data_IF_023843743832
#
_entry.id   IF_023843743832
#
_cell.length_a   1.000
_cell.length_b   1.000
_cell.length_c   1.000
_cell.angle_alpha   90.00
_cell.angle_beta   90.00
_cell.angle_gamma   90.00
#
_symmetry.space_group_name_H-M   'P 1'
#
loop_
_entity.id
_entity.type
_entity.pdbx_description
1 polymer ?
#
# COMPACT_ATOMS: atom_id res chain seq x y z
N UNK A 1 3.50 -4.50 -25.70
CA UNK A 1 4.82 -5.03 -24.84
C UNK A 1 6.04 -3.91 -23.79
N UNK A 2 5.35 -2.63 -23.97
CA UNK A 2 6.23 -1.55 -23.22
C UNK A 2 5.59 -1.33 -21.93
N UNK A 3 3.84 -2.08 -21.48
CA UNK A 3 3.40 -1.27 -19.94
C UNK A 3 3.93 -2.48 -19.23
N UNK A 4 4.15 -3.94 -19.86
CA UNK A 4 4.05 -4.45 -18.54
C UNK A 4 5.61 -4.70 -17.64
N UNK A 5 6.36 -3.44 -18.00
CA UNK A 5 7.58 -3.40 -16.61
C UNK A 5 6.95 -2.45 -15.80
N UNK A 6 6.09 -1.28 -16.57
CA UNK A 6 5.69 0.05 -15.93
C UNK A 6 5.05 -0.69 -14.37
N UNK A 7 3.87 -1.52 -14.76
CA UNK A 7 2.87 -2.00 -13.98
C UNK A 7 3.16 -3.23 -12.54
N UNK A 8 4.63 -3.53 -12.82
CA UNK A 8 4.49 -4.70 -12.22
C UNK A 8 5.69 -4.81 -10.90
N UNK A 9 5.74 -3.74 -10.35
CA UNK A 9 6.75 -3.36 -9.57
C UNK A 9 7.02 -2.56 -9.06
N UNK A 10 6.08 -1.12 -8.52
CA UNK A 10 6.83 0.25 -7.51
C UNK A 10 6.07 1.03 -8.24
N UNK A 11 5.63 2.12 -7.08
CA UNK A 11 5.07 2.92 -6.81
C UNK A 11 5.80 4.27 -7.92
N UNK A 12 7.15 4.24 -8.31
CA UNK A 12 7.70 5.62 -9.24
C UNK A 12 7.08 5.01 -11.20
N UNK A 13 6.54 3.65 -11.08
CA UNK A 13 5.96 3.35 -12.20
C UNK A 13 4.35 3.78 -11.94
N UNK A 14 3.90 3.93 -11.18
CA UNK A 14 2.14 4.67 -11.29
C UNK A 14 2.38 6.13 -11.52
N UNK A 15 2.90 6.89 -10.93
CA UNK A 15 3.37 8.15 -11.50
C UNK A 15 3.24 8.57 -12.43
N UNK A 16 4.06 8.13 -13.34
CA UNK A 16 3.99 8.43 -14.59
C UNK A 16 2.46 8.45 -15.37
N UNK A 17 2.07 7.04 -15.50
CA UNK A 17 0.68 7.02 -15.77
C UNK A 17 -0.58 7.86 -15.38
N UNK A 18 -0.25 8.41 -14.44
CA UNK A 18 -1.01 8.84 -13.45
C UNK A 18 -1.35 10.17 -13.66
N UNK A 19 -0.03 10.71 -14.09
CA UNK A 19 0.17 12.07 -14.20
C UNK A 19 -0.81 12.89 -15.41
N UNK A 20 -1.66 13.68 -14.85
CA UNK A 20 -2.96 14.07 -15.03
C UNK A 20 -3.82 13.52 -15.53
N UNK A 21 -4.32 12.48 -14.53
CA UNK A 21 -5.33 11.93 -14.09
C UNK A 21 -5.39 12.57 -12.75
N UNK A 22 -6.79 12.57 -12.36
CA UNK A 22 -7.96 13.27 -10.88
C UNK A 22 -7.45 11.94 -9.66
N UNK A 23 -6.12 10.93 -10.43
CA UNK A 23 -5.62 9.94 -8.96
C UNK A 23 -5.19 10.57 -7.81
N UNK A 24 -5.75 10.65 -6.59
CA UNK A 24 -4.81 10.86 -6.03
C UNK A 24 -3.64 10.22 -5.13
N UNK A 25 -2.47 9.95 -5.26
CA UNK A 25 -1.38 9.02 -5.25
C UNK A 25 -0.29 9.97 -4.14
N UNK A 26 0.75 9.20 -3.28
CA UNK A 26 1.64 10.36 -2.49
C UNK A 26 2.59 10.96 -3.34
N UNK A 27 3.12 12.10 -2.91
CA UNK A 27 4.20 12.71 -3.71
C UNK A 27 5.67 11.91 -3.20
N UNK A 28 6.21 11.69 -4.44
CA UNK A 28 7.44 11.21 -4.70
C UNK A 28 8.28 12.33 -4.43
N UNK A 29 8.92 12.47 -3.28
CA UNK A 29 9.95 13.20 -2.93
C UNK A 29 11.32 13.14 -3.60
N UNK A 30 11.92 12.00 -3.51
CA UNK A 30 12.96 11.63 -4.08
C UNK A 30 13.13 9.81 -4.48
N UNK A 31 13.84 9.73 -5.22
CA UNK A 31 14.45 8.00 -5.30
C UNK A 31 15.84 8.16 -4.94
N UNK A 32 16.69 7.23 -3.62
CA UNK A 32 17.61 6.75 -3.64
C UNK A 32 18.49 6.07 -4.81
N UNK A 33 19.30 5.39 -5.31
CA UNK A 33 19.39 4.82 -6.10
C UNK A 33 20.71 5.06 -6.68
N UNK A 34 22.03 4.14 -6.29
CA UNK A 34 23.07 4.87 -6.93
C UNK A 34 23.86 3.95 -8.04
N UNK A 35 22.88 3.31 -9.13
CA UNK A 35 22.65 2.91 -10.30
C UNK A 35 22.56 3.97 -11.35
N UNK A 36 22.82 3.54 -12.38
CA UNK A 36 22.94 4.23 -13.71
C UNK A 36 21.44 4.63 -13.70
N UNK A 37 20.48 4.46 -13.73
CA UNK A 37 18.90 4.85 -13.97
C UNK A 37 18.79 6.16 -13.55
N UNK A 38 17.87 6.84 -14.43
CA UNK A 38 17.86 8.39 -14.25
C UNK A 38 16.36 8.35 -13.79
N UNK A 39 15.45 9.35 -13.25
CA UNK A 39 14.23 9.46 -12.76
C UNK A 39 13.60 10.59 -13.26
N UNK A 40 13.20 10.97 -14.80
CA UNK A 40 12.66 12.41 -15.23
C UNK A 40 11.49 12.96 -14.12
N UNK A 41 11.98 13.97 -13.73
CA UNK A 41 11.08 15.21 -12.76
C UNK A 41 11.25 14.44 -11.44
N UNK A 42 12.42 13.79 -11.01
CA UNK A 42 12.17 12.95 -9.68
C UNK A 42 13.98 13.49 -8.93
N UNK A 43 14.21 13.62 -7.83
CA UNK A 43 15.43 13.48 -7.59
C UNK A 43 15.80 12.76 -7.18
N UNK A 44 17.29 12.67 -7.88
CA UNK A 44 17.99 11.37 -7.22
C UNK A 44 19.17 11.86 -6.10
N UNK A 45 19.25 10.75 -5.20
CA UNK A 45 20.15 10.60 -4.26
C UNK A 45 20.94 9.43 -4.56
N UNK A 46 21.90 9.51 -4.24
CA UNK A 46 23.04 8.08 -4.84
C UNK A 46 24.47 8.29 -3.83
N UNK A 47 24.45 9.73 -2.88
CA UNK A 47 25.87 9.80 -1.68
C UNK A 47 25.10 10.16 -0.49
N UNK A 48 25.49 10.14 0.81
CA UNK A 48 25.52 10.91 1.94
C UNK A 48 25.44 12.36 2.06
N UNK A 49 25.70 12.76 0.84
CA UNK A 49 25.79 14.49 1.34
C UNK A 49 24.95 14.73 0.26
N UNK A 50 24.43 14.51 -0.98
CA UNK A 50 22.87 14.22 -1.58
C UNK A 50 22.11 14.47 -0.41
N UNK A 51 21.77 13.08 0.04
CA UNK A 51 20.61 12.77 1.45
C UNK A 51 20.57 13.79 2.38
N UNK A 52 21.84 13.96 3.15
CA UNK A 52 21.98 15.65 3.39
C UNK A 52 21.20 16.78 3.03
N UNK A 53 21.55 17.40 1.94
CA UNK A 53 21.13 18.03 1.17
C UNK A 53 19.61 17.97 0.84
N UNK A 54 18.91 16.92 0.36
CA UNK A 54 17.52 16.10 0.88
C UNK A 54 17.03 16.40 1.84
N UNK A 55 17.54 16.02 2.99
CA UNK A 55 16.48 16.49 4.19
C UNK A 55 16.47 17.85 4.75
N UNK A 56 17.46 18.36 4.50
CA UNK A 56 17.66 20.69 4.90
C UNK A 56 16.79 21.04 3.46
N UNK A 57 16.08 20.65 3.05
CA UNK A 57 15.30 21.13 2.60
C UNK A 57 13.74 21.36 3.30
N UNK A 58 12.65 22.06 3.70
CA UNK A 58 11.56 22.47 4.64
C UNK A 58 10.52 21.05 4.67
N UNK A 59 10.37 20.71 3.27
CA UNK A 59 9.34 19.37 3.31
C UNK A 59 9.58 17.83 2.99
N UNK A 60 10.94 17.90 3.40
CA UNK A 60 11.74 16.46 3.17
C UNK A 60 11.36 15.44 3.93
N UNK A 61 11.25 16.08 5.04
CA UNK A 61 10.62 14.99 6.33
C UNK A 61 9.21 15.48 6.72
N UNK A 62 8.61 14.59 7.58
CA UNK A 62 8.77 13.76 7.97
C UNK A 62 8.51 12.64 6.29
N UNK A 63 9.00 11.50 6.01
CA UNK A 63 8.63 10.79 4.51
C UNK A 63 8.61 9.06 5.00
N UNK A 64 7.88 8.60 4.32
CA UNK A 64 7.76 7.28 4.00
C UNK A 64 8.74 6.54 3.12
N UNK A 65 9.85 5.63 3.34
CA UNK A 65 10.57 5.40 2.21
C UNK A 65 10.53 3.71 2.51
N UNK A 66 10.46 3.23 1.34
CA UNK A 66 10.31 1.73 0.71
C UNK A 66 10.65 1.70 -0.53
N UNK A 67 11.37 0.22 -0.46
CA UNK A 67 11.96 -0.35 -1.79
C UNK A 67 11.45 0.19 -3.23
N UNK A 68 11.72 0.08 -4.01
CA UNK A 68 11.32 0.52 -5.36
C UNK A 68 10.80 -0.93 -5.75
N UNK A 69 11.29 -1.90 -5.96
CA UNK A 69 10.55 -3.07 -6.27
C UNK A 69 10.76 -4.04 -5.31
N UNK A 70 10.52 -3.80 -4.35
CA UNK A 70 10.53 -4.57 -2.44
C UNK A 70 8.84 -5.28 -2.63
N UNK A 71 8.80 -6.23 -2.06
CA UNK A 71 7.22 -7.00 -1.85
C UNK A 71 7.29 -6.51 -0.19
N UNK A 72 5.89 -6.91 -0.22
CA UNK A 72 5.38 -7.26 1.36
C UNK A 72 5.72 -5.78 2.38
N UNK A 73 6.70 -5.07 1.25
CA UNK A 73 6.73 -3.35 2.62
C UNK A 73 8.48 -4.22 3.33
N UNK A 74 8.97 -5.23 2.99
CA UNK A 74 10.47 -5.66 3.27
C UNK A 74 11.27 -4.12 3.49
N UNK A 75 11.72 -3.94 4.18
CA UNK A 75 12.55 -2.64 4.24
C UNK A 75 12.16 -1.10 4.42
N UNK A 76 10.47 -1.30 4.60
CA UNK A 76 9.83 -0.24 4.83
C UNK A 76 10.51 1.11 6.08
N UNK A 77 10.28 2.09 6.00
CA UNK A 77 11.10 2.72 6.91
C UNK A 77 10.17 4.45 7.18
N UNK A 78 9.80 5.01 8.38
CA UNK A 78 9.60 6.56 8.16
C UNK A 78 11.08 7.00 8.75
N UNK A 79 11.00 8.22 8.23
CA UNK A 79 12.63 9.37 8.35
C UNK A 79 11.13 10.38 8.97
N UNK A 80 11.53 10.84 9.99
CA UNK A 80 10.79 11.82 11.00
C UNK A 80 11.34 13.23 10.88
N UNK A 81 12.63 12.78 11.71
CA UNK A 81 13.04 14.64 11.94
C UNK A 81 14.56 14.08 11.64
N UNK A 82 15.46 15.19 10.67
CA UNK A 82 16.99 14.98 10.24
C UNK A 82 17.72 16.46 11.04
N UNK A 83 19.10 16.25 11.31
CA UNK A 83 19.72 17.25 11.13
C UNK A 83 21.21 16.79 10.79
N UNK A 84 22.09 17.66 11.06
CA UNK A 84 23.66 18.04 10.21
C UNK A 84 23.93 16.65 10.43
N UNK A 85 23.83 15.91 11.13
CA UNK A 85 24.31 14.80 11.74
C UNK A 85 23.89 12.72 11.35
N UNK A 86 22.59 13.11 11.14
CA UNK A 86 21.34 12.25 10.88
C UNK A 86 20.10 12.16 10.76
N UNK A 87 19.46 11.49 10.94
CA UNK A 87 17.77 11.34 10.97
C UNK A 87 17.24 10.34 11.83
N UNK A 88 16.46 10.44 12.42
CA UNK A 88 15.30 9.97 13.04
C UNK A 88 14.10 8.70 12.61
N UNK A 89 15.21 7.66 12.29
CA UNK A 89 14.23 6.37 11.65
C UNK A 89 13.04 5.94 12.96
N UNK A 90 11.73 6.50 12.29
CA UNK A 90 10.77 5.32 13.58
C UNK A 90 10.84 4.10 14.00
N UNK A 91 11.15 3.73 15.49
CA UNK A 91 11.39 2.67 16.07
C UNK A 91 13.01 2.16 15.61
N UNK A 92 13.43 2.75 15.14
CA UNK A 92 15.02 2.71 14.91
C UNK A 92 15.97 3.43 15.39
N UNK A 93 15.11 4.42 16.19
CA UNK A 93 16.65 5.93 16.69
C UNK A 93 17.41 6.36 15.64
N UNK A 94 18.28 7.08 15.79
CA UNK A 94 19.09 8.26 15.34
C UNK A 94 20.41 7.41 14.40
N UNK A 95 20.42 7.82 13.04
CA UNK A 95 20.86 7.09 12.03
C UNK A 95 21.71 7.86 11.50
N UNK A 96 23.05 7.81 11.24
CA UNK A 96 23.84 8.64 10.37
C UNK A 96 23.32 8.61 8.82
N UNK A 97 24.05 9.03 7.98
CA UNK A 97 23.23 9.60 6.73
C UNK A 97 24.36 8.10 5.82
N UNK A 98 25.41 8.08 6.28
CA UNK A 98 26.23 7.01 5.84
C UNK A 98 26.25 5.48 6.56
N UNK A 99 25.16 5.48 7.67
CA UNK A 99 25.03 4.25 7.84
C UNK A 99 23.79 4.11 7.04
N UNK A 100 22.67 4.91 6.72
CA UNK A 100 21.66 4.83 6.34
C UNK A 100 22.08 4.61 5.10
N UNK A 101 22.82 5.05 4.00
CA UNK A 101 22.54 4.56 2.80
C UNK A 101 23.44 3.14 2.43
N UNK A 102 24.49 2.93 3.44
CA UNK A 102 25.19 1.93 3.04
C UNK A 102 24.79 0.40 3.33
N UNK A 103 23.96 0.59 4.82
CA UNK A 103 23.69 -0.88 5.57
C UNK A 103 22.50 -0.68 5.60
N UNK A 104 21.47 -0.02 5.19
CA UNK A 104 20.29 0.14 5.28
C UNK A 104 19.25 0.43 3.81
N UNK A 105 20.23 0.62 2.55
CA UNK A 105 19.26 0.73 1.93
C UNK A 105 20.62 -0.08 0.77
N UNK A 106 21.57 0.41 1.42
CA UNK A 106 22.46 -0.26 0.76
C UNK A 106 22.39 -0.19 -2.00
N UNK A 107 22.21 -1.31 -2.02
CA UNK A 107 22.32 -1.00 -3.92
C UNK A 107 20.83 -1.41 -3.87
N UNK A 108 19.68 -1.35 -3.27
CA UNK A 108 18.66 -1.70 -4.30
C UNK A 108 17.88 0.00 -3.63
N UNK A 109 17.37 0.20 -4.74
CA UNK A 109 16.58 1.74 -5.41
C UNK A 109 15.24 2.16 -4.10
N UNK A 110 15.49 2.92 -3.67
CA UNK A 110 14.21 3.31 -2.70
C UNK A 110 13.43 4.71 -3.01
N UNK A 111 12.18 4.16 -3.15
CA UNK A 111 11.31 5.86 -2.91
C UNK A 111 11.40 6.40 -1.73
N UNK A 112 11.40 7.59 -1.81
CA UNK A 112 11.01 8.76 -0.75
C UNK A 112 9.69 9.35 -0.82
N UNK A 113 8.74 9.27 0.12
CA UNK A 113 7.13 9.54 -0.50
C UNK A 113 6.99 10.32 0.71
N UNK A 114 6.14 11.41 0.22
CA UNK A 114 5.39 12.51 1.69
C UNK A 114 4.90 11.39 2.35
N UNK A 115 4.53 11.71 3.91
CA UNK A 115 4.32 10.69 4.95
C UNK A 115 2.78 10.68 4.88
N UNK A 116 2.20 10.22 4.55
CA UNK A 116 0.35 10.26 4.76
C UNK A 116 0.12 10.18 6.37
N UNK A 117 -0.91 10.70 6.44
CA UNK A 117 -1.80 10.11 7.53
C UNK A 117 -2.79 9.88 7.24
N UNK A 118 -3.68 8.75 8.19
CA UNK A 118 -5.07 8.41 8.57
C UNK A 118 -6.32 9.37 8.31
N UNK A 119 -6.95 8.71 8.00
CA UNK A 119 -8.53 9.80 8.44
C UNK A 119 -8.83 9.61 10.19
N UNK A 120 -9.07 10.34 10.94
CA UNK A 120 -9.25 10.13 12.52
C UNK A 120 -10.14 9.15 13.04
N UNK A 121 -11.29 8.21 11.92
CA UNK A 121 -11.68 7.34 12.15
C UNK A 121 -10.77 5.76 12.40
N UNK A 122 -9.10 5.76 12.30
CA UNK A 122 -8.38 4.83 12.03
C UNK A 122 -7.66 5.08 13.67
N UNK A 123 -7.42 6.65 13.72
CA UNK A 123 -6.98 6.57 15.07
C UNK A 123 -7.40 5.61 16.40
N UNK A 124 -8.44 5.24 16.84
CA UNK A 124 -8.69 4.34 17.28
C UNK A 124 -7.65 3.02 17.31
N UNK A 125 -7.25 2.38 16.20
CA UNK A 125 -6.62 1.73 15.91
C UNK A 125 -4.92 1.06 15.85
N UNK A 126 -4.71 1.94 15.24
CA UNK A 126 -3.09 2.58 14.94
C UNK A 126 -2.84 3.65 14.49
N UNK A 127 -1.71 3.79 14.42
CA UNK A 127 -0.76 5.28 14.27
C UNK A 127 -0.37 5.43 12.64
N UNK A 128 0.53 4.11 12.21
CA UNK A 128 0.67 3.46 10.93
C UNK A 128 -0.42 3.49 10.22
N UNK A 129 -0.19 4.08 8.64
CA UNK A 129 -1.01 4.05 7.44
C UNK A 129 -2.04 2.83 7.54
N UNK A 130 -3.00 2.53 7.46
CA UNK A 130 -4.09 1.69 6.96
C UNK A 130 -4.17 1.41 5.98
N UNK A 131 -4.24 0.60 5.05
CA UNK A 131 -4.75 0.71 3.80
C UNK A 131 -5.79 -0.36 3.27
N UNK A 132 -6.62 -0.06 2.30
CA UNK A 132 -7.93 -1.11 2.37
C UNK A 132 -7.40 -1.79 0.45
N UNK A 133 -7.24 -3.13 0.73
CA UNK A 133 -7.09 -3.67 -0.76
C UNK A 133 -8.41 -4.19 -1.36
N UNK A 134 -8.98 -3.36 -2.39
CA UNK A 134 -9.75 -3.52 -3.46
C UNK A 134 -8.84 -4.73 -4.48
N UNK A 135 -10.26 -5.97 -4.24
CA UNK A 135 -9.72 -6.43 -5.84
C UNK A 135 -10.69 -6.29 -6.50
N UNK A 136 -10.51 -6.11 -8.19
CA UNK A 136 -11.00 -5.56 -9.36
C UNK A 136 -10.55 -6.63 -10.34
N UNK A 137 -12.00 -6.75 -10.68
CA UNK A 137 -12.30 -7.77 -12.24
C UNK A 137 -13.19 -6.64 -12.80
N UNK A 138 -12.36 -6.34 -14.12
CA UNK A 138 -13.06 -5.52 -15.06
C UNK A 138 -13.57 -6.33 -16.50
N UNK A 139 -15.28 -6.43 -15.97
CA UNK A 139 -15.74 -7.10 -17.09
C UNK A 139 -16.03 -5.55 -18.20
N UNK A 140 -16.88 -6.61 -18.95
CA UNK A 140 -17.17 -5.69 -20.21
C UNK A 140 -18.31 -4.99 -20.11
N UNK A 141 -19.27 -4.86 -18.82
CA UNK A 141 -19.80 -4.00 -18.36
C UNK A 141 -19.66 -3.69 -17.04
N UNK A 142 -18.14 -3.27 -16.97
CA UNK A 142 -17.63 -2.23 -16.22
C UNK A 142 -16.49 -3.03 -14.98
N UNK A 143 -16.06 -2.02 -13.79
CA UNK A 143 -15.67 -2.90 -12.89
C UNK A 143 -16.24 -3.39 -11.80
N UNK A 144 -16.35 -4.27 -11.59
CA UNK A 144 -16.20 -5.25 -10.27
C UNK A 144 -15.53 -5.39 -9.23
N UNK A 145 -16.22 -5.60 -7.91
CA UNK A 145 -15.42 -5.61 -6.35
C UNK A 145 -15.81 -7.18 -5.98
N UNK A 146 -15.05 -7.83 -6.32
CA UNK A 146 -16.00 -9.16 -5.54
C UNK A 146 -15.32 -9.23 -3.63
N UNK A 147 -13.95 -8.49 -3.63
CA UNK A 147 -13.66 -8.42 -2.27
C UNK A 147 -13.23 -7.61 -2.11
N UNK A 148 -13.10 -7.23 -0.77
CA UNK A 148 -12.25 -5.87 0.01
C UNK A 148 -11.58 -6.30 1.14
N UNK A 149 -10.51 -5.64 1.24
CA UNK A 149 -9.94 -6.07 2.90
C UNK A 149 -9.12 -4.87 3.08
N UNK A 150 -9.64 -4.81 4.44
CA UNK A 150 -8.80 -3.39 5.24
C UNK A 150 -7.66 -4.35 5.89
N UNK A 151 -6.69 -3.32 5.42
CA UNK A 151 -4.98 -4.15 6.69
C UNK A 151 -5.15 -2.77 7.46
N UNK A 152 -4.29 -3.60 8.70
CA UNK A 152 -4.38 -2.64 9.85
C UNK A 152 -3.14 -3.13 10.51
N UNK A 153 -2.38 -1.94 10.62
CA UNK A 153 -0.94 -2.07 11.48
C UNK A 153 -1.15 -2.24 12.39
N UNK A 154 -0.38 -2.70 13.42
CA UNK A 154 -0.42 -3.32 14.75
C UNK A 154 1.05 -3.14 15.48
N UNK A 155 0.99 -2.47 16.75
CA UNK A 155 2.34 -2.55 17.44
C UNK A 155 3.35 -1.61 17.18
N UNK A 156 4.31 -1.48 16.77
CA UNK A 156 5.78 -0.88 16.25
C UNK A 156 5.24 -1.18 15.07
N UNK A 157 4.30 -2.07 14.11
CA UNK A 157 4.56 -2.38 12.82
C UNK A 157 4.37 -0.45 11.89
N UNK A 158 5.03 -0.12 11.10
CA UNK A 158 5.09 0.62 10.57
C UNK A 158 4.35 1.09 8.75
N UNK A 159 3.88 -0.36 8.34
CA UNK A 159 3.50 -0.49 7.23
C UNK A 159 2.39 -1.82 7.62
N UNK A 160 1.52 -1.93 7.07
CA UNK A 160 0.09 -2.23 6.43
C UNK A 160 0.27 -4.01 6.44
N UNK A 161 1.36 -4.45 6.03
CA UNK A 161 1.77 -6.03 5.71
C UNK A 161 1.11 -7.47 6.69
N UNK A 162 -0.01 -7.54 6.02
CA UNK A 162 -0.68 -9.19 6.65
C UNK A 162 0.49 -9.87 7.18
N UNK A 163 2.00 -10.05 6.56
CA UNK A 163 2.39 -10.97 7.24
C UNK A 163 3.59 -10.48 8.25
N UNK A 164 3.28 -9.92 8.16
CA UNK A 164 3.99 -9.16 9.63
C UNK A 164 3.20 -9.66 10.95
N UNK A 165 3.65 -9.96 11.70
CA UNK A 165 2.71 -10.07 13.22
C UNK A 165 2.11 -9.26 14.26
N UNK A 166 0.93 -9.40 14.20
CA UNK A 166 0.05 -8.86 14.82
C UNK A 166 -0.66 -7.85 13.83
N UNK A 167 -0.58 -7.50 12.88
CA UNK A 167 -1.08 -7.32 11.73
C UNK A 167 -2.45 -7.94 11.45
N UNK A 168 -3.74 -6.91 11.05
CA UNK A 168 -4.92 -7.65 10.85
C UNK A 168 -5.35 -7.34 9.80
N UNK A 169 -5.86 -8.89 9.29
CA UNK A 169 -7.04 -8.11 7.65
C UNK A 169 -8.17 -8.62 8.01
N UNK A 170 -9.41 -7.30 7.80
CA UNK A 170 -10.69 -7.32 7.58
C UNK A 170 -10.91 -7.44 6.54
N UNK A 171 -12.12 -8.58 6.35
CA UNK A 171 -13.10 -8.53 5.17
C UNK A 171 -14.43 -7.52 5.58
N UNK A 172 -13.87 -6.61 4.52
CA UNK A 172 -15.13 -5.93 3.88
C UNK A 172 -16.06 -5.72 3.12
N UNK A 173 -17.63 -5.90 3.65
CA UNK A 173 -18.45 -5.82 2.21
C UNK A 173 -18.14 -4.78 1.32
N UNK A 174 -17.75 -5.51 0.16
CA UNK A 174 -17.46 -4.35 -0.98
C UNK A 174 -18.94 -3.16 -1.28
N UNK A 175 -19.92 -3.57 -1.15
CA UNK A 175 -21.32 -2.84 -1.51
C UNK A 175 -21.48 -1.92 -0.39
N UNK A 176 -20.80 -1.97 1.22
CA UNK A 176 -21.32 -1.15 2.47
C UNK A 176 -20.09 -0.42 3.07
N UNK A 177 -19.34 -1.47 2.43
CA UNK A 177 -17.87 -0.87 3.59
C UNK A 177 -17.99 -1.24 4.70
N UNK A 178 -19.10 -2.33 5.47
CA UNK A 178 -19.18 -3.15 6.29
C UNK A 178 -17.65 -3.98 6.86
N UNK A 179 -17.44 -3.80 8.00
CA UNK A 179 -16.33 -4.59 8.65
C UNK A 179 -17.12 -6.26 8.85
N UNK A 180 -16.91 -7.19 8.13
CA UNK A 180 -17.47 -8.42 8.18
C UNK A 180 -16.76 -9.87 9.63
N UNK A 181 -15.60 -9.41 9.19
CA UNK A 181 -14.70 -10.35 9.76
C UNK A 181 -12.98 -9.53 10.34
N UNK A 182 -12.40 -9.79 11.38
CA UNK A 182 -10.78 -9.21 11.58
C UNK A 182 -9.87 -10.21 11.75
N UNK A 183 -9.12 -10.74 11.33
CA UNK A 183 -8.32 -11.64 11.60
C UNK A 183 -6.68 -11.57 12.05
N UNK A 184 -5.75 -12.12 12.59
CA UNK A 184 -4.16 -12.06 12.63
C UNK A 184 -4.09 -13.48 12.81
N UNK A 185 -2.84 -13.62 11.87
CA UNK A 185 -2.51 -14.94 10.84
C UNK A 185 -0.90 -14.58 11.96
N UNK A 186 -1.13 -16.82 12.63
CA UNK A 186 0.34 -17.03 12.88
C UNK A 186 1.38 -18.04 12.44
N UNK A 187 2.25 -18.65 13.31
CA UNK A 187 2.60 -19.76 12.36
C UNK A 187 1.75 -21.26 12.61
N UNK A 188 0.51 -20.39 14.02
CA UNK A 188 -0.21 -21.94 14.31
C UNK A 188 -1.83 -21.70 13.54
N UNK A 189 -2.14 -20.82 12.59
CA UNK A 189 -3.29 -20.44 12.07
C UNK A 189 -3.65 -19.08 12.50
N UNK A 190 -4.95 -18.52 11.76
CA UNK A 190 -5.50 -17.50 11.93
C UNK A 190 -6.45 -17.39 13.46
N UNK A 191 -6.45 -16.36 13.98
CA UNK A 191 -7.09 -15.71 15.44
C UNK A 191 -8.19 -14.29 14.37
N UNK A 192 -9.31 -14.88 15.34
CA UNK A 192 -10.40 -14.16 14.83
C UNK A 192 -11.02 -12.99 15.62
N UNK A 193 -11.14 -11.98 15.73
CA UNK A 193 -11.61 -10.91 16.27
C UNK A 193 -12.66 -10.08 16.39
N UNK A 194 -13.76 -9.65 17.18
CA UNK A 194 -14.29 -8.66 17.01
C UNK A 194 -14.09 -7.27 16.99
N UNK A 195 -13.52 -7.15 18.31
CA UNK A 195 -12.82 -5.74 17.98
C UNK A 195 -11.10 -5.94 18.44
N UNK A 196 -10.77 -4.78 17.91
CA UNK A 196 -9.26 -4.50 17.82
C UNK A 196 -8.53 -5.23 18.89
N UNK A 197 -7.32 -6.04 18.99
CA UNK A 197 -6.93 -7.60 20.09
C UNK A 197 -6.12 -6.05 20.49
N UNK A 198 -5.46 -4.86 20.38
CA UNK A 198 -4.56 -4.23 21.74
C UNK A 198 -5.22 -3.05 22.21
N UNK A 199 -6.40 -1.96 21.77
CA UNK A 199 -7.34 -0.97 21.70
C UNK A 199 -8.68 -1.94 22.41
N UNK A 200 -9.30 -2.71 22.23
CA UNK A 200 -9.92 -3.13 22.72
C UNK A 200 -11.36 -2.23 21.77
N UNK A 201 -11.26 -1.57 20.67
CA UNK A 201 -12.07 -0.53 19.90
C UNK A 201 -12.92 -1.76 18.92
N UNK A 202 -13.80 -1.25 18.90
CA UNK A 202 -15.17 -2.38 17.65
C UNK A 202 -14.41 -2.54 15.95
N UNK A 203 -14.45 -3.29 15.69
CA UNK A 203 -14.41 -3.44 14.20
C UNK A 203 -14.96 -3.92 13.74
N UNK A 204 -16.11 -5.08 14.17
CA UNK A 204 -16.97 -5.94 12.87
C UNK A 204 -18.21 -5.50 13.26
N UNK A 205 -18.86 -4.85 12.18
CA UNK A 205 -19.61 -4.17 12.29
C UNK A 205 -19.25 -2.39 11.85
N UNK A 206 -18.09 -2.39 12.18
CA UNK A 206 -17.78 -0.85 11.49
C UNK A 206 -17.65 -0.63 10.31
N UNK A 207 -18.13 0.51 9.94
CA UNK A 207 -18.05 1.11 8.42
C UNK A 207 -16.62 2.19 8.06
N UNK A 208 -16.02 1.52 7.27
CA UNK A 208 -14.93 1.92 6.60
C UNK A 208 -15.10 3.59 5.94
N UNK A 209 -14.60 4.34 6.70
CA UNK A 209 -15.11 5.76 6.12
C UNK A 209 -14.98 6.20 4.43
N UNK A 210 -15.94 6.87 4.09
CA UNK A 210 -15.44 7.63 3.03
C UNK A 210 -15.99 6.39 1.43
N UNK A 211 -16.49 5.34 2.00
CA UNK A 211 -16.29 4.28 1.18
C UNK A 211 -16.73 4.33 -0.21
N UNK A 212 -17.67 5.13 -0.75
CA UNK A 212 -17.93 5.30 -2.04
C UNK A 212 -16.95 5.90 -2.96
N UNK A 213 -15.95 7.03 -2.23
CA UNK A 213 -15.13 7.66 -2.73
C UNK A 213 -13.98 6.65 -3.02
N UNK A 214 -13.43 5.68 -1.76
CA UNK A 214 -12.16 4.38 -2.20
C UNK A 214 -12.93 3.59 -3.77
N UNK A 215 -14.08 3.93 -3.83
CA UNK A 215 -14.66 2.62 -5.27
C UNK A 215 -14.45 3.51 -6.03
N UNK A 216 -15.08 4.72 -6.12
CA UNK A 216 -14.94 5.66 -7.37
C UNK A 216 -13.27 5.92 -7.44
N UNK A 217 -12.05 6.33 -6.62
CA UNK A 217 -11.09 5.92 -6.96
C UNK A 217 -10.25 4.76 -7.05
N UNK A 218 -10.89 3.48 -7.04
CA UNK A 218 -10.62 2.25 -7.26
C UNK A 218 -10.98 2.02 -8.72
N UNK A 219 -12.23 1.92 -9.23
CA UNK A 219 -12.98 2.00 -10.27
C UNK A 219 -11.74 3.35 -11.65
N UNK A 220 -11.91 4.47 -11.20
CA UNK A 220 -10.95 5.67 -11.84
C UNK A 220 -9.18 4.85 -12.14
N UNK A 221 -8.87 4.40 -11.01
CA UNK A 221 -7.48 3.52 -11.39
C UNK A 221 -7.28 2.25 -12.14
N UNK A 222 -8.42 1.42 -11.89
CA UNK A 222 -8.54 0.04 -12.52
C UNK A 222 -8.79 0.70 -14.12
N UNK A 223 -9.50 2.03 -14.43
CA UNK A 223 -9.32 2.57 -15.78
C UNK A 223 -8.48 2.29 -16.70
N UNK A 224 -7.08 3.35 -15.67
CA UNK A 224 -5.82 3.39 -16.32
C UNK A 224 -4.87 2.47 -16.73
N UNK A 225 -5.21 1.19 -16.39
CA UNK A 225 -4.34 -0.05 -16.39
C UNK A 225 -5.68 -1.20 -17.22
N UNK A 226 -6.32 -0.39 -17.73
CA UNK A 226 -7.55 -1.12 -18.12
C UNK A 226 -7.26 -2.78 -19.53
N UNK A 227 -5.85 -3.15 -20.04
CA UNK A 227 -5.52 -3.93 -20.71
C UNK A 227 -5.18 -5.21 -19.55
N UNK A 228 -5.65 -4.94 -18.60
CA UNK A 228 -5.19 -5.88 -16.83
C UNK A 228 -6.75 -6.05 -16.12
N UNK A 229 -6.85 -7.16 -16.97
CA UNK A 229 -8.47 -7.42 -16.18
C UNK A 229 -8.75 -7.95 -15.18
N UNK A 230 -7.48 -8.76 -13.87
CA UNK A 230 -7.60 -8.56 -12.73
C UNK A 230 -6.31 -7.46 -12.28
N UNK A 231 -7.22 -7.07 -11.31
CA UNK A 231 -6.36 -6.15 -10.79
C UNK A 231 -6.14 -5.88 -9.02
N UNK A 232 -5.73 -5.43 -8.01
CA UNK A 232 -6.10 -5.07 -6.73
C UNK A 232 -4.98 -3.70 -6.84
N UNK A 233 -5.86 -2.99 -6.07
CA UNK A 233 -5.70 -1.54 -5.52
C UNK A 233 -5.40 -1.60 -3.72
N UNK A 234 -4.29 -0.86 -3.08
CA UNK A 234 -4.25 -0.72 -2.00
C UNK A 234 -4.49 0.69 -1.51
N UNK A 235 -5.01 0.98 -1.18
CA UNK A 235 -6.05 2.52 -0.94
C UNK A 235 -5.85 2.82 0.50
N UNK A 236 -5.59 3.68 0.75
CA UNK A 236 -5.61 4.82 1.89
C UNK A 236 -6.36 5.43 1.95
N UNK A 237 -6.85 6.30 3.36
CA UNK A 237 -7.77 6.67 3.79
C UNK A 237 -7.20 8.19 4.65
N UNK A 238 -6.91 8.88 3.74
CA UNK A 238 -6.13 10.10 4.39
C UNK A 238 -7.18 10.74 5.23
N UNK A 239 -6.97 12.39 5.60
CA UNK A 239 -8.14 13.49 6.18
C UNK A 239 -9.27 14.22 5.39
N UNK A 240 -8.59 13.91 3.63
CA UNK A 240 -9.06 14.82 2.62
C UNK A 240 -9.66 14.08 1.68
N UNK A 241 -9.09 12.80 1.96
CA UNK A 241 -10.02 11.41 0.87
C UNK A 241 -8.95 10.38 0.52
N UNK A 242 -9.35 9.55 0.23
CA UNK A 242 -8.50 8.07 -0.64
C UNK A 242 -7.34 8.36 -1.40
N UNK A 243 -6.74 7.56 -0.76
CA UNK A 243 -4.93 7.71 -1.44
C UNK A 243 -5.08 6.48 -2.37
N UNK A 244 -4.52 6.61 -3.41
CA UNK A 244 -3.75 5.25 -4.16
C UNK A 244 -2.25 5.08 -3.71
N UNK A 245 -2.30 3.84 -3.13
CA UNK A 245 -0.73 3.66 -2.60
C UNK A 245 0.17 2.48 -3.50
N UNK A 246 -0.51 2.11 -3.99
CA UNK A 246 -0.09 0.88 -4.98
C UNK A 246 -1.31 0.48 -6.32
N UNK A 247 -0.99 -0.31 -6.79
CA UNK A 247 -2.13 -0.96 -8.26
C UNK A 247 -1.24 -2.00 -8.23
N UNK A 248 -1.49 -3.05 -8.18
CA UNK A 248 -1.06 -4.43 -8.32
C UNK A 248 -2.08 -5.23 -9.74
N UNK A 249 -1.04 -5.75 -10.69
CA UNK A 249 -1.55 -6.50 -11.64
C UNK A 249 -1.64 -8.08 -11.12
N UNK A 250 -2.81 -8.86 -11.10
CA UNK A 250 -3.12 -9.68 -10.32
C UNK A 250 -2.52 -9.81 -8.68
N UNK A 251 -3.34 -9.55 -7.62
CA UNK A 251 -2.89 -9.63 -6.65
C UNK A 251 -2.93 -11.36 -5.95
N UNK A 252 -2.45 -11.84 -5.22
CA UNK A 252 -2.67 -13.05 -4.48
C UNK A 252 -4.28 -13.20 -3.84
N UNK A 253 -4.67 -14.58 -4.31
CA UNK A 253 -5.55 -14.83 -3.61
C UNK A 253 -6.09 -15.42 -1.90
N UNK A 254 -4.43 -14.95 -1.10
CA UNK A 254 -4.86 -15.40 -0.26
C UNK A 254 -5.06 -14.59 0.95
N UNK A 255 -4.69 -13.33 0.39
CA UNK A 255 -5.14 -12.37 1.06
C UNK A 255 -6.55 -12.04 1.82
N UNK A 256 -7.13 -11.81 0.74
CA UNK A 256 -8.90 -12.01 0.81
C UNK A 256 -9.53 -13.31 1.04
N UNK A 257 -8.94 -14.70 0.74
CA UNK A 257 -9.29 -15.23 1.28
C UNK A 257 -9.43 -15.92 3.05
N UNK A 258 -7.88 -15.16 3.16
CA UNK A 258 -7.98 -15.52 4.77
C UNK A 258 -8.34 -14.58 5.60
N UNK A 259 -8.57 -13.03 4.97
CA UNK A 259 -9.76 -12.23 5.51
C UNK A 259 -11.44 -12.79 5.70
N UNK A 260 -11.86 -13.09 4.43
CA UNK A 260 -13.04 -13.42 4.54
C UNK A 260 -13.16 -14.39 5.07
N UNK A 261 -12.41 -15.47 4.87
CA UNK A 261 -12.79 -17.28 5.39
C UNK A 261 -13.23 -18.15 4.10
N UNK A 262 -13.39 -17.57 2.96
CA UNK A 262 -13.87 -17.99 2.06
C UNK A 262 -13.16 -18.20 0.54
N UNK A 263 -13.19 -19.26 -0.45
CA UNK A 263 -12.59 -19.30 -1.36
C UNK A 263 -12.51 -18.04 -2.26
N UNK A 264 -11.63 -17.77 -2.95
CA UNK A 264 -11.67 -16.45 -4.07
C UNK A 264 -12.14 -16.88 -5.31
N UNK A 265 -12.28 -17.84 -5.68
CA UNK A 265 -12.26 -18.29 -7.01
C UNK A 265 -13.99 -19.23 -6.92
N UNK A 266 -14.86 -18.32 -6.59
CA UNK A 266 -16.58 -18.02 -6.92
C UNK A 266 -17.08 -18.77 -8.28
N UNK A 267 -17.78 -19.11 -8.17
CA UNK A 267 -18.83 -19.65 -9.85
C UNK A 267 -18.55 -18.39 -10.63
N UNK A 268 -18.71 -17.12 -10.23
CA UNK A 268 -18.81 -16.01 -11.16
C UNK A 268 -17.55 -15.55 -11.27
N UNK A 269 -16.54 -15.65 -10.09
CA UNK A 269 -15.21 -15.09 -10.23
C UNK A 269 -14.67 -16.25 -11.86
N UNK A 270 -14.94 -17.57 -11.84
CA UNK A 270 -14.45 -18.94 -12.55
C UNK A 270 -15.07 -18.30 -13.68
N UNK A 271 -16.41 -18.10 -13.70
CA UNK A 271 -16.55 -17.33 -15.14
C UNK A 271 -15.77 -16.44 -15.36
N UNK A 272 -15.72 -15.17 -14.73
CA UNK A 272 -14.79 -14.61 -15.73
C UNK A 272 -13.97 -14.85 -15.99
N UNK A 273 -12.86 -15.15 -15.04
CA UNK A 273 -11.48 -15.37 -15.92
C UNK A 273 -11.94 -16.76 -16.91
N UNK A 274 -12.54 -17.50 -17.21
CA UNK A 274 -13.06 -18.28 -18.67
C UNK A 274 -13.17 -17.52 -19.88
N UNK A 275 -14.30 -16.15 -19.36
CA UNK A 275 -14.62 -15.15 -20.55
C UNK A 275 -13.07 -14.59 -20.84
N UNK A 276 -12.32 -14.31 -19.71
CA UNK A 276 -10.25 -13.94 -20.12
C UNK A 276 -9.76 -14.47 -20.87
N UNK A 277 -10.75 -16.19 -21.25
CA UNK A 277 -9.86 -16.99 -21.96
C UNK A 277 -9.23 -18.16 -20.94
N UNK A 278 -9.49 -17.86 -20.13
CA UNK A 278 -8.06 -18.85 -18.65
C UNK A 278 -9.34 -20.21 -18.83
N UNK A 279 -8.80 -21.33 -19.69
CA UNK A 279 -9.18 -22.61 -19.90
C UNK A 279 -9.23 -23.84 -18.72
N UNK A 280 -8.58 -23.59 -18.08
CA UNK A 280 -7.69 -24.36 -16.60
C UNK A 280 -8.68 -24.33 -15.33
N UNK A 281 -9.65 -23.74 -15.61
CA UNK A 281 -9.97 -23.41 -14.21
C UNK A 281 -11.69 -24.11 -14.20
#
# INVERSE_FOLDING_TARGET
DQLEPLITKGCVTAHTPLSGSDICVPQTLAVVDRGPRSYPGTRKISTAAEFKDFVACPDATPFFAKENRGICSWGAMVGLEADSKGIHIKNQGRVDYETLLNERIGDTPYLLQSLKRNHSWFDRYTEALATVRICILLTDDGVWVPFAVLKLPSGNNVADNFWRSGNLACDVCPKTGAVMTARTKSALGTTDYREHPETGSALVGERVPMWDRVLTLAEKAACVFEPVRYQSMDIAIGSDGPILIEANTGGGFDLPQLASGRGFLTDEVVAFFRDCGYSKL
#
